data_IF_297960241685
#
_entry.id   IF_297960241685
#
_cell.length_a   1.000
_cell.length_b   1.000
_cell.length_c   1.000
_cell.angle_alpha   90.00
_cell.angle_beta   90.00
_cell.angle_gamma   90.00
#
_symmetry.space_group_name_H-M   'P 1'
#
loop_
_entity.id
_entity.type
_entity.pdbx_description
1 polymer ?
#
# COMPACT_ATOMS: atom_id res chain seq x y z
N UNK A 1 5.16 3.71 4.58
CA UNK A 1 4.61 3.17 6.11
C UNK A 1 5.37 2.09 6.46
N UNK A 2 4.73 1.58 7.81
CA UNK A 2 5.80 0.98 8.51
C UNK A 2 4.72 -0.19 9.19
N UNK A 3 4.57 -1.75 8.82
CA UNK A 3 4.16 -2.43 9.75
C UNK A 3 4.83 -3.95 10.11
N UNK A 4 4.16 -4.60 11.37
CA UNK A 4 4.56 -5.73 11.28
C UNK A 4 3.83 -7.04 10.12
N UNK A 5 3.59 -6.53 9.04
CA UNK A 5 3.19 -7.31 8.12
C UNK A 5 3.31 -7.45 6.88
N UNK A 6 3.55 -7.91 5.68
CA UNK A 6 3.58 -7.79 4.67
C UNK A 6 2.22 -7.11 3.81
N UNK A 7 2.55 -6.64 2.19
CA UNK A 7 1.24 -6.75 1.89
C UNK A 7 0.89 -7.55 1.41
N UNK A 8 0.95 -8.86 1.52
CA UNK A 8 0.13 -9.85 1.36
C UNK A 8 -0.21 -10.79 2.21
N UNK A 9 -0.07 -10.15 3.34
CA UNK A 9 -0.41 -10.84 4.71
C UNK A 9 -1.80 -9.44 4.92
N UNK A 10 -1.99 -8.65 4.22
CA UNK A 10 -2.98 -7.69 4.07
C UNK A 10 -4.10 -8.25 3.12
N UNK A 11 -3.58 -8.99 1.80
CA UNK A 11 -4.21 -8.91 0.41
C UNK A 11 -4.74 -10.71 0.46
N UNK A 12 -6.37 -10.58 0.54
CA UNK A 12 -6.31 -11.93 0.73
C UNK A 12 -6.26 -12.91 -1.03
N UNK A 13 -6.33 -11.87 -1.57
CA UNK A 13 -5.97 -12.27 -3.13
C UNK A 13 -7.12 -12.19 -3.74
N UNK A 14 -7.37 -13.11 -5.08
CA UNK A 14 -8.64 -12.87 -6.03
C UNK A 14 -9.95 -14.03 -5.58
N UNK A 15 -9.84 -14.23 -4.50
CA UNK A 15 -10.81 -15.48 -3.88
C UNK A 15 -11.25 -15.17 -2.44
N UNK A 16 -12.73 -14.72 -2.28
CA UNK A 16 -13.44 -14.76 -0.67
C UNK A 16 -12.85 -15.07 0.42
N UNK A 17 -11.92 -15.00 0.93
CA UNK A 17 -11.53 -15.79 2.24
C UNK A 17 -12.06 -15.30 3.55
N UNK A 18 -12.80 -14.44 3.49
CA UNK A 18 -13.74 -13.76 4.97
C UNK A 18 -12.71 -13.57 5.91
N UNK A 19 -11.48 -13.00 5.49
CA UNK A 19 -10.71 -12.45 6.39
C UNK A 19 -10.49 -11.34 7.33
N UNK A 20 -10.16 -11.32 8.45
CA UNK A 20 -10.41 -10.46 9.43
C UNK A 20 -9.10 -9.66 10.29
N UNK A 21 -8.81 -8.70 10.90
CA UNK A 21 -7.62 -8.07 11.33
C UNK A 21 -6.77 -9.18 12.19
N UNK A 22 -8.02 -9.58 13.36
CA UNK A 22 -8.16 -10.98 14.33
C UNK A 22 -7.26 -12.50 13.49
N UNK A 23 -7.25 -11.96 12.34
CA UNK A 23 -6.45 -13.62 11.41
C UNK A 23 -4.91 -13.18 11.49
N UNK A 24 -4.72 -12.07 11.66
CA UNK A 24 -3.36 -11.72 10.91
C UNK A 24 -2.55 -11.93 12.24
N UNK A 25 -1.44 -12.82 12.22
CA UNK A 25 0.13 -12.91 12.69
C UNK A 25 1.00 -11.99 12.53
N UNK A 26 1.35 -11.41 13.56
CA UNK A 26 2.56 -10.19 13.49
C UNK A 26 3.74 -11.09 13.19
N UNK A 27 4.50 -10.50 12.49
CA UNK A 27 5.82 -11.06 11.96
C UNK A 27 7.02 -10.85 12.61
N UNK A 28 8.10 -11.63 12.57
CA UNK A 28 9.27 -11.09 13.62
C UNK A 28 10.22 -9.99 12.72
N UNK A 29 9.65 -8.94 11.74
CA UNK A 29 10.19 -7.79 10.89
C UNK A 29 9.26 -6.55 10.70
N UNK A 30 9.93 -5.99 10.58
CA UNK A 30 8.77 -4.93 9.73
C UNK A 30 8.82 -4.86 8.30
N UNK A 31 8.17 -4.45 7.88
CA UNK A 31 7.56 -4.34 6.24
C UNK A 31 7.85 -2.86 6.43
N UNK A 32 8.89 -2.16 5.55
CA UNK A 32 8.64 -0.77 4.94
C UNK A 32 8.49 -0.08 3.87
N UNK A 33 7.36 0.53 3.67
CA UNK A 33 7.66 1.17 2.10
C UNK A 33 7.81 2.52 1.86
N UNK A 34 8.96 2.77 1.37
CA UNK A 34 9.29 4.27 0.70
C UNK A 34 8.89 4.74 -0.43
N UNK A 35 7.69 5.32 -0.65
CA UNK A 35 7.15 5.69 -1.82
C UNK A 35 7.15 7.05 -2.04
N UNK A 36 7.73 7.46 -3.92
CA UNK A 36 7.30 8.66 -3.65
C UNK A 36 6.05 9.46 -3.61
N UNK A 37 5.31 8.43 -4.23
CA UNK A 37 3.56 8.80 -4.64
C UNK A 37 2.43 7.72 -4.14
N UNK A 38 1.40 7.23 -4.05
CA UNK A 38 0.53 6.70 -4.01
C UNK A 38 -0.58 7.54 -4.96
N UNK A 39 -1.23 6.53 -5.27
CA UNK A 39 -2.53 6.89 -6.44
C UNK A 39 -3.22 7.04 -4.94
N UNK A 40 -4.46 7.91 -5.85
CA UNK A 40 -5.51 8.07 -4.31
C UNK A 40 -6.56 6.80 -4.29
N UNK A 41 -7.24 6.42 -3.47
CA UNK A 41 -8.18 5.34 -2.71
C UNK A 41 -9.18 5.15 -3.82
N UNK A 42 -10.11 7.03 -4.13
CA UNK A 42 -11.33 7.28 -4.82
C UNK A 42 -12.22 7.04 -3.42
N UNK A 43 -13.44 6.13 -3.99
CA UNK A 43 -14.65 6.02 -3.26
C UNK A 43 -16.07 7.09 -3.51
N UNK A 44 -16.14 7.35 -4.51
CA UNK A 44 -17.59 8.09 -4.79
C UNK A 44 -18.21 6.16 -5.22
N UNK A 45 -17.72 5.61 -5.65
CA UNK A 45 -18.73 4.27 -5.65
C UNK A 45 -17.46 3.27 -5.24
N UNK A 46 -18.07 1.53 -4.74
CA UNK A 46 -17.09 1.05 -4.40
C UNK A 46 -17.31 -0.42 -5.31
N UNK A 47 -17.55 -0.15 -6.91
CA UNK A 47 -17.98 -0.92 -8.13
C UNK A 47 -17.73 -0.65 -9.31
N UNK A 48 -16.87 0.32 -9.65
CA UNK A 48 -15.88 0.76 -10.93
C UNK A 48 -15.77 2.41 -10.82
N UNK A 49 -15.92 2.97 -10.00
CA UNK A 49 -15.19 4.47 -10.01
C UNK A 49 -13.91 5.00 -9.67
N UNK A 50 -12.71 4.92 -10.54
CA UNK A 50 -12.09 5.95 -10.04
C UNK A 50 -11.31 6.52 -9.44
N UNK A 51 -10.33 6.94 -8.61
CA UNK A 51 -10.19 7.90 -7.89
C UNK A 51 -10.37 9.63 -9.45
N UNK A 52 -10.61 10.34 -8.22
CA UNK A 52 -10.40 11.79 -9.39
C UNK A 52 -9.23 11.88 -10.01
N UNK A 53 -9.50 12.49 -11.10
CA UNK A 53 -7.87 12.74 -12.19
C UNK A 53 -7.07 13.64 -11.29
N UNK A 54 -6.86 14.27 -10.67
CA UNK A 54 -6.49 14.59 -9.61
C UNK A 54 -5.47 13.94 -8.99
N UNK A 55 -5.91 13.02 -8.64
CA UNK A 55 -5.32 11.84 -7.33
C UNK A 55 -4.26 10.60 -8.32
N UNK A 56 -4.80 10.87 -9.51
CA UNK A 56 -4.26 9.31 -10.62
C UNK A 56 -2.54 10.19 -10.78
N UNK A 57 -1.90 8.75 -10.84
CA UNK A 57 -0.02 8.87 -11.48
C UNK A 57 -0.05 8.58 -12.88
N UNK A 58 -0.43 9.85 -13.63
CA UNK A 58 -0.63 9.28 -15.12
C UNK A 58 0.88 10.17 -16.00
N UNK A 59 1.56 10.10 -15.44
CA UNK A 59 2.63 10.97 -15.89
C UNK A 59 4.03 9.50 -16.62
N UNK A 60 4.29 10.42 -17.79
CA UNK A 60 5.20 8.90 -18.38
C UNK A 60 6.89 8.18 -17.36
N UNK A 61 6.93 9.52 -17.11
CA UNK A 61 7.85 9.54 -15.73
C UNK A 61 8.22 9.76 -14.70
N UNK A 62 8.69 9.46 -13.52
CA UNK A 62 8.72 9.73 -12.25
C UNK A 62 9.84 9.90 -11.52
N UNK A 63 10.40 10.40 -11.09
CA UNK A 63 12.06 10.36 -10.52
C UNK A 63 11.75 10.85 -9.14
N UNK A 64 12.65 9.49 -8.50
CA UNK A 64 12.61 9.83 -6.99
C UNK A 64 14.01 9.14 -6.55
N UNK A 65 14.91 9.96 -5.13
CA UNK A 65 15.57 9.32 -4.65
C UNK A 65 15.47 9.21 -3.20
N UNK A 66 15.98 8.74 -2.47
CA UNK A 66 15.86 8.80 -0.94
C UNK A 66 17.42 7.86 -0.09
N UNK A 67 18.35 8.61 1.22
CA UNK A 67 19.42 8.16 1.57
C UNK A 67 18.63 7.45 2.70
N UNK A 68 18.82 6.70 2.97
CA UNK A 68 18.83 5.53 4.34
C UNK A 68 20.38 5.02 4.62
N UNK A 69 20.44 5.55 6.29
CA UNK A 69 21.36 4.90 6.78
C UNK A 69 21.50 4.89 8.42
N UNK A 70 21.66 4.16 8.98
CA UNK A 70 21.58 3.74 10.60
C UNK A 70 21.97 4.67 11.21
N UNK A 71 21.73 4.67 12.36
CA UNK A 71 21.80 5.77 13.55
C UNK A 71 22.82 5.42 14.26
N UNK A 72 23.98 5.89 14.50
CA UNK A 72 24.82 5.12 16.03
C UNK A 72 24.42 5.62 17.02
#
# INVERSE_FOLDING_TARGET
SALPYTAEDLDPGVTKKQQHPVDLTERKFTSLHIDLNQRGVGGDNSWGAYPHAKYLLTQPNYTYTYIIEPIQ
#
